data_IF_351304504219
#
_entry.id   IF_351304504219
#
_cell.length_a   1.000
_cell.length_b   1.000
_cell.length_c   1.000
_cell.angle_alpha   90.00
_cell.angle_beta   90.00
_cell.angle_gamma   90.00
#
_symmetry.space_group_name_H-M   'P 1'
#
loop_
_entity.id
_entity.type
_entity.pdbx_description
1 polymer ?
#
# COMPACT_ATOMS: atom_id res chain seq x y z
N UNK A 1 -15.57 0.25 17.62
CA UNK A 1 -15.77 -0.75 16.57
C UNK A 1 -15.85 -0.22 14.96
N UNK A 2 -16.52 0.93 14.91
CA UNK A 2 -17.26 1.22 13.48
C UNK A 2 -15.95 1.83 12.67
N UNK A 3 -15.63 2.84 14.17
CA UNK A 3 -14.87 4.48 13.76
C UNK A 3 -13.78 3.78 13.78
N UNK A 4 -12.87 2.87 14.77
CA UNK A 4 -11.52 1.89 15.10
C UNK A 4 -11.47 1.21 13.52
N UNK A 5 -12.26 0.64 12.66
CA UNK A 5 -12.16 0.14 11.45
C UNK A 5 -11.77 1.07 9.97
N UNK A 6 -12.60 2.11 10.27
CA UNK A 6 -12.44 2.87 9.18
C UNK A 6 -10.92 3.83 9.32
N UNK A 7 -10.32 3.91 10.35
CA UNK A 7 -8.97 4.09 10.91
C UNK A 7 -7.96 3.59 10.62
N UNK A 8 -8.10 2.15 10.54
CA UNK A 8 -7.35 1.67 10.46
C UNK A 8 -7.57 1.59 8.97
N UNK A 9 -8.63 1.26 8.27
CA UNK A 9 -8.72 1.43 6.91
C UNK A 9 -7.62 2.99 6.00
N UNK A 10 -7.89 3.78 6.73
CA UNK A 10 -7.68 5.13 6.40
C UNK A 10 -5.80 4.71 6.63
N UNK A 11 -5.22 3.84 7.60
CA UNK A 11 -4.00 3.97 7.61
C UNK A 11 -3.39 3.31 6.66
N UNK A 12 -3.77 1.79 6.57
CA UNK A 12 -3.44 1.25 5.46
C UNK A 12 -3.49 1.94 3.93
N UNK A 13 -4.81 2.88 3.59
CA UNK A 13 -4.75 3.77 2.30
C UNK A 13 -3.36 4.34 2.43
N UNK A 14 -2.93 5.06 3.28
CA UNK A 14 -1.77 6.09 3.19
C UNK A 14 -0.66 4.98 3.58
N UNK A 15 -0.11 3.65 3.79
CA UNK A 15 0.63 3.09 3.52
C UNK A 15 0.78 2.33 2.14
N UNK A 16 -0.29 2.45 1.74
CA UNK A 16 -0.45 2.25 -0.05
C UNK A 16 0.42 3.31 -0.79
N UNK A 17 -0.45 4.24 -0.49
CA UNK A 17 0.16 5.53 -0.92
C UNK A 17 1.34 5.58 -0.69
N UNK A 18 2.07 5.47 0.48
CA UNK A 18 3.86 5.90 0.56
C UNK A 18 4.67 4.90 -0.40
N UNK A 19 4.16 3.63 -0.17
CA UNK A 19 4.68 2.33 -0.79
C UNK A 19 4.86 2.46 -2.66
N UNK A 20 3.89 2.91 -2.80
CA UNK A 20 3.94 3.31 -4.15
C UNK A 20 4.70 4.76 -4.82
N UNK A 21 4.49 5.46 -3.72
CA UNK A 21 5.49 7.00 -3.84
C UNK A 21 7.11 6.37 -3.88
N UNK A 22 7.28 5.27 -2.84
CA UNK A 22 8.71 4.72 -2.46
C UNK A 22 8.93 3.68 -4.00
N UNK A 23 8.29 3.14 -4.47
CA UNK A 23 8.51 2.45 -5.70
C UNK A 23 8.79 3.46 -7.43
N UNK A 24 8.39 4.63 -7.33
CA UNK A 24 8.72 5.97 -8.01
C UNK A 24 9.62 6.56 -8.12
N UNK A 25 10.49 6.62 -6.39
CA UNK A 25 11.31 7.31 -6.72
C UNK A 25 12.69 6.19 -6.12
N UNK A 26 12.57 4.68 -5.79
CA UNK A 26 13.30 4.06 -6.37
C UNK A 26 13.49 3.83 -7.74
N UNK A 27 12.46 3.73 -8.33
CA UNK A 27 12.70 3.44 -10.11
C UNK A 27 13.57 4.91 -11.10
N UNK A 28 13.17 6.43 -10.05
CA UNK A 28 14.02 6.98 -10.90
C UNK A 28 15.05 7.30 -10.51
N UNK A 29 15.96 6.33 -9.39
CA UNK A 29 17.16 6.86 -8.66
C UNK A 29 17.84 5.48 -9.35
N UNK A 30 17.77 4.14 -9.19
CA UNK A 30 18.65 3.57 -10.12
C UNK A 30 17.62 2.42 -10.64
N UNK A 31 16.99 2.15 -12.36
CA UNK A 31 16.76 1.28 -12.58
C UNK A 31 17.39 0.12 -12.47
N UNK A 32 18.34 -0.43 -12.70
CA UNK A 32 18.71 -1.58 -12.64
C UNK A 32 18.85 -2.60 -11.47
N UNK A 33 18.96 -1.96 -10.39
CA UNK A 33 19.06 -2.54 -9.26
C UNK A 33 17.59 -2.23 -8.47
N UNK A 34 16.93 -1.41 -8.76
CA UNK A 34 15.57 -1.04 -8.45
C UNK A 34 14.36 -1.82 -8.87
N UNK A 35 14.38 -2.87 -9.68
CA UNK A 35 12.95 -3.61 -10.17
C UNK A 35 12.78 -4.39 -9.36
N UNK A 36 13.76 -4.95 -8.51
CA UNK A 36 13.52 -6.07 -7.10
C UNK A 36 12.48 -5.18 -6.40
N UNK A 37 12.50 -3.84 -6.04
CA UNK A 37 12.21 -3.28 -5.00
C UNK A 37 11.18 -2.26 -4.93
N UNK A 38 11.04 -2.34 -6.49
CA UNK A 38 9.79 -1.18 -7.28
C UNK A 38 8.84 -2.63 -7.42
N UNK A 39 8.66 -3.91 -7.62
CA UNK A 39 8.30 -4.76 -7.70
C UNK A 39 7.75 -4.87 -5.86
N UNK A 40 8.51 -5.14 -5.08
CA UNK A 40 8.32 -5.17 -3.66
C UNK A 40 7.47 -4.37 -3.00
N UNK A 41 7.89 -2.98 -3.72
CA UNK A 41 7.13 -1.71 -2.91
C UNK A 41 5.65 -1.91 -3.52
N UNK A 42 5.67 -1.85 -4.76
CA UNK A 42 4.13 -2.28 -5.64
C UNK A 42 3.18 -3.57 -4.91
N UNK A 43 4.03 -4.82 -4.54
CA UNK A 43 3.13 -5.71 -4.02
C UNK A 43 2.99 -5.45 -2.51
N UNK A 44 3.47 -4.61 -1.76
CA UNK A 44 2.79 -3.96 -0.81
C UNK A 44 2.31 -2.82 -0.40
N UNK A 45 2.01 -2.31 -1.41
CA UNK A 45 0.37 -1.12 -2.03
C UNK A 45 -0.48 -1.75 -2.05
N UNK A 46 -0.36 -2.56 -3.12
CA UNK A 46 -1.67 -3.56 -3.10
C UNK A 46 -2.15 -4.71 -2.36
N UNK A 47 -0.83 -5.43 -1.06
CA UNK A 47 -1.49 -5.58 0.15
C UNK A 47 -2.34 -4.90 1.07
N UNK A 48 -1.79 -3.34 1.01
CA UNK A 48 -2.12 -2.97 1.85
C UNK A 48 -3.79 -2.06 1.24
N UNK A 49 -3.64 -1.71 0.44
CA UNK A 49 -5.01 -1.32 -0.36
C UNK A 49 -6.11 -2.34 -0.20
N UNK A 50 -5.79 -3.70 -0.28
CA UNK A 50 -6.64 -4.97 -0.19
C UNK A 50 -6.99 -5.19 1.54
N UNK A 51 -6.16 -4.69 2.75
CA UNK A 51 -6.44 -4.56 3.78
C UNK A 51 -7.29 -3.47 4.15
N UNK A 52 -7.26 -2.43 3.58
CA UNK A 52 -8.47 -1.40 3.34
C UNK A 52 -9.48 -1.59 2.90
N UNK A 53 -9.64 -1.70 1.77
CA UNK A 53 -10.75 -2.94 1.28
C UNK A 53 -11.29 -3.79 2.55
N UNK A 54 -11.21 -4.86 2.91
CA UNK A 54 -11.49 -5.50 3.77
C UNK A 54 -11.93 -5.14 4.84
N UNK A 55 -11.37 -4.26 5.18
CA UNK A 55 -11.60 -3.47 6.92
C UNK A 55 -13.08 -2.62 6.55
N UNK A 56 -13.09 -1.76 5.43
CA UNK A 56 -14.17 -1.41 4.92
C UNK A 56 -15.33 -2.47 3.91
N UNK A 57 -15.08 -3.16 3.73
CA UNK A 57 -16.34 -4.17 3.06
C UNK A 57 -16.20 -5.25 4.16
N UNK A 58 -17.07 -5.15 5.22
CA UNK A 58 -17.40 -6.60 5.78
C UNK A 58 -18.26 -7.34 5.50
N UNK A 59 -17.55 -8.51 4.76
CA UNK A 59 -18.38 -9.62 4.37
C UNK A 59 -19.96 -9.28 4.94
N UNK A 60 -20.79 -9.63 3.72
CA UNK A 60 -22.05 -9.87 3.67
C UNK A 60 -22.80 -10.58 4.91
#
# INVERSE_FOLDING_TARGET
>A
MSRDREQRAAEYEDLAADATRLASQVSSTNPAEAAACVTDYTESAERYAGMARALRTPNP
#
